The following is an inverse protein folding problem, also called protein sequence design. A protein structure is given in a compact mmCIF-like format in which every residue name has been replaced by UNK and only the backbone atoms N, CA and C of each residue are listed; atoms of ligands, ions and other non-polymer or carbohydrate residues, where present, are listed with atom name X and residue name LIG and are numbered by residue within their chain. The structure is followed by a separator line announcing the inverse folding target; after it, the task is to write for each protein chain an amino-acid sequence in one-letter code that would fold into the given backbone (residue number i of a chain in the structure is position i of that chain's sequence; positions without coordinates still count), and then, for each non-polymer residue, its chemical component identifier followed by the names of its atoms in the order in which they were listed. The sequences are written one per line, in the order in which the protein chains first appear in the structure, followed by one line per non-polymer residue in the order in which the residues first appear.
data_IF_097982470680
#
_entry.id   IF_097982470680
#
_cell.length_a   1.000
_cell.length_b   1.000
_cell.length_c   1.000
_cell.angle_alpha   90.00
_cell.angle_beta   90.00
_cell.angle_gamma   90.00
#
_symmetry.space_group_name_H-M   'P 1'
#
loop_
_entity.id
_entity.type
_entity.pdbx_description
1 polymer ?
#
# COMPACT_ATOMS: atom_id res chain seq x y z
N UNK A 1 12.40 2.24 1.60
CA UNK A 1 11.34 1.69 1.66
C UNK A 1 11.17 0.81 0.33
N UNK A 2 9.84 -0.15 0.03
CA UNK A 2 9.92 -0.90 -0.89
C UNK A 2 8.72 -0.73 -1.83
N UNK A 3 8.45 -0.34 -2.97
CA UNK A 3 7.49 0.43 -3.32
C UNK A 3 7.02 -0.29 -5.13
N UNK A 4 5.81 -0.18 -5.35
CA UNK A 4 5.76 -0.78 -6.90
C UNK A 4 5.74 0.77 -7.52
N UNK A 5 6.14 0.11 -9.29
CA UNK A 5 6.22 1.55 -9.93
C UNK A 5 5.18 2.29 -10.74
N UNK A 6 4.39 2.93 -9.52
CA UNK A 6 3.21 3.46 -9.77
C UNK A 6 3.68 4.86 -9.73
N UNK A 7 2.97 5.56 -10.39
CA UNK A 7 3.73 7.00 -10.76
C UNK A 7 3.54 7.98 -9.71
N UNK A 8 2.64 7.83 -8.79
CA UNK A 8 2.66 8.38 -7.50
C UNK A 8 4.09 8.33 -6.73
N UNK A 9 4.24 6.63 -6.22
CA UNK A 9 6.10 6.50 -5.92
C UNK A 9 7.09 6.88 -6.37
N UNK A 10 6.88 7.14 -7.56
CA UNK A 10 7.98 7.78 -8.89
C UNK A 10 8.28 8.95 -9.21
N UNK A 11 7.31 10.40 -8.61
CA UNK A 11 6.95 11.26 -8.17
C UNK A 11 8.28 11.54 -7.67
N UNK A 12 8.98 13.07 -8.30
CA UNK A 12 10.26 14.00 -7.91
C UNK A 12 9.39 14.50 -6.22
N UNK A 13 8.45 14.96 -6.01
CA UNK A 13 8.16 15.40 -4.58
C UNK A 13 8.40 14.11 -4.16
N UNK A 14 8.21 12.74 -4.09
CA UNK A 14 8.09 11.57 -3.12
C UNK A 14 9.57 11.19 -2.62
N UNK A 15 10.24 11.45 -4.09
CA UNK A 15 11.45 11.28 -4.27
C UNK A 15 12.23 11.84 -3.01
N UNK A 16 11.98 13.26 -3.20
CA UNK A 16 12.38 14.21 -2.68
C UNK A 16 12.41 14.35 -0.74
N UNK A 17 10.96 14.23 -0.91
CA UNK A 17 10.64 13.68 0.73
C UNK A 17 11.52 12.49 1.14
N UNK A 18 11.82 11.26 0.73
CA UNK A 18 12.87 10.10 1.12
C UNK A 18 13.92 10.73 1.18
N UNK A 19 14.25 11.23 0.43
CA UNK A 19 15.68 11.95 0.77
C UNK A 19 16.01 12.51 1.73
N UNK A 20 15.19 13.88 1.90
CA UNK A 20 15.20 14.75 3.09
C UNK A 20 15.42 13.58 4.49
N UNK A 21 14.70 12.56 4.31
CA UNK A 21 14.27 11.98 5.50
C UNK A 21 16.15 10.68 5.66
N UNK A 22 16.31 10.52 4.67
CA UNK A 22 17.67 9.54 4.40
C UNK A 22 17.24 8.90 4.13
N UNK A 23 16.22 8.43 3.78
CA UNK A 23 15.62 7.02 2.91
C UNK A 23 15.55 7.00 1.75
N UNK A 24 16.28 4.89 1.87
CA UNK A 24 16.20 5.11 0.04
C UNK A 24 14.76 4.15 -0.29
N UNK A 25 14.38 4.45 -1.69
CA UNK A 25 12.99 3.82 -1.86
C UNK A 25 13.65 2.75 -3.30
N UNK A 26 13.22 1.75 -2.99
CA UNK A 26 13.57 0.26 -3.92
C UNK A 26 12.13 0.14 -4.70
N UNK A 27 12.22 -0.31 -6.13
CA UNK A 27 10.84 -0.92 -6.78
C UNK A 27 11.09 -1.73 -7.30
N UNK A 28 9.47 -2.59 -7.11
CA UNK A 28 9.58 -3.78 -7.52
C UNK A 28 9.81 -3.43 -9.02
N UNK A 29 10.36 -5.22 -9.49
CA UNK A 29 10.78 -5.27 -10.49
C UNK A 29 9.33 -5.22 -11.54
N UNK A 30 9.72 -4.97 -12.67
CA UNK A 30 8.60 -5.25 -13.99
C UNK A 30 8.19 -6.47 -13.95
N UNK A 31 6.65 -6.78 -13.76
CA UNK A 31 6.35 -8.10 -13.90
C UNK A 31 6.65 -9.16 -13.04
N UNK A 32 7.15 -9.00 -11.88
CA UNK A 32 7.45 -9.95 -10.57
C UNK A 32 6.29 -9.42 -9.59
N UNK A 33 5.05 -10.14 -9.87
CA UNK A 33 4.41 -9.86 -8.03
C UNK A 33 4.91 -10.35 -6.92
N UNK A 34 5.41 -11.64 -6.77
CA UNK A 34 6.23 -12.29 -5.48
C UNK A 34 6.95 -10.44 -4.82
N UNK A 35 7.60 -9.95 -5.43
CA UNK A 35 8.10 -8.74 -5.00
C UNK A 35 7.77 -7.68 -3.98
N UNK A 36 6.10 -8.26 -4.48
CA UNK A 36 5.29 -7.17 -3.23
C UNK A 36 4.14 -8.45 -2.80
N UNK A 37 4.50 -9.89 -2.89
CA UNK A 37 3.64 -10.82 -1.59
C UNK A 37 3.09 -10.39 -0.84
N UNK A 38 4.14 -9.82 -0.16
CA UNK A 38 3.56 -9.89 1.48
C UNK A 38 2.44 -8.68 1.74
N UNK A 39 2.99 -7.39 0.76
CA UNK A 39 1.76 -6.39 1.13
C UNK A 39 0.35 -6.83 0.52
N UNK A 40 0.32 -7.51 -0.64
CA UNK A 40 -0.80 -8.02 -1.42
C UNK A 40 -1.62 -9.47 -0.77
N UNK A 41 -0.80 -9.81 0.39
CA UNK A 41 -1.37 -11.16 1.06
C UNK A 41 -2.27 -10.01 2.64
N UNK A 42 -1.27 -9.21 2.75
CA UNK A 42 -2.21 -7.95 4.02
C UNK A 42 -3.39 -7.26 3.61
N UNK A 43 -3.19 -6.98 2.49
CA UNK A 43 -4.12 -6.56 1.42
C UNK A 43 -5.65 -7.86 1.53
N UNK A 44 -5.68 -8.38 1.22
CA UNK A 44 -6.05 -9.56 0.51
C UNK A 44 -6.89 -10.23 2.47
N UNK A 45 -6.09 -10.47 3.19
CA UNK A 45 -6.60 -10.36 4.48
C UNK A 45 -7.72 -9.40 5.26
N UNK A 46 -7.38 -8.44 5.03
CA UNK A 46 -8.19 -7.10 5.27
C UNK A 46 -9.44 -6.94 4.71
N UNK A 47 -9.21 -7.15 2.57
CA UNK A 47 -10.40 -7.73 1.78
C UNK A 47 -11.69 -8.45 2.29
N UNK A 48 -10.76 -9.99 2.43
CA UNK A 48 -11.41 -11.03 2.99
C UNK A 48 -12.18 -11.42 4.43
N UNK A 49 -11.24 -10.73 5.32
CA UNK A 49 -12.23 -10.46 6.58
C UNK A 49 -12.65 -9.78 7.28
N UNK A 50 -12.61 -8.39 6.65
CA UNK A 50 -13.08 -7.36 7.55
C UNK A 50 -14.12 -6.76 6.16
N UNK A 51 -13.30 -6.46 5.44
CA UNK A 51 -14.45 -5.99 4.42
C UNK A 51 -15.79 -6.59 3.99
N UNK A 52 -15.59 -7.82 3.42
CA UNK A 52 -16.60 -8.74 2.70
C UNK A 52 -17.46 -8.98 3.71
N UNK A 53 -17.40 -8.93 4.69
CA UNK A 53 -18.32 -9.62 5.91
C UNK A 53 -19.23 -8.32 6.40
N UNK A 54 -18.93 -7.13 6.23
CA UNK A 54 -19.54 -5.64 7.07
C UNK A 54 -20.16 -5.15 5.57
N UNK A 55 -21.12 -4.67 6.13
CA UNK A 55 -21.51 -3.46 4.98
C UNK A 55 -21.27 -1.60 5.91
N UNK A 56 -20.45 -1.17 5.29
CA UNK A 56 -20.14 0.16 5.90
C UNK A 56 -21.45 0.98 5.11
N UNK A 57 -21.81 2.02 5.48
CA UNK A 57 -22.57 3.38 5.21
C UNK A 57 -21.88 4.38 5.18
N UNK A 58 -20.80 4.44 5.55
CA UNK A 58 -19.58 5.62 5.05
C UNK A 58 -18.22 5.50 5.67
N UNK A 59 -17.25 6.12 5.38
CA UNK A 59 -15.58 5.54 5.09
C UNK A 59 -15.11 5.67 6.84
N UNK A 60 -16.36 6.64 7.84
CA UNK A 60 -15.87 6.53 9.19
C UNK A 60 -16.37 5.48 9.71
N UNK A 61 -17.33 4.52 9.49
CA UNK A 61 -17.43 3.42 9.92
C UNK A 61 -16.74 2.16 9.61
N UNK A 62 -16.22 2.27 8.11
CA UNK A 62 -15.21 1.44 7.68
C UNK A 62 -13.73 1.23 8.73
N UNK A 63 -13.49 2.97 8.90
CA UNK A 63 -11.99 2.91 9.19
C UNK A 63 -12.10 2.49 10.71
N UNK A 64 -13.45 2.86 11.61
CA UNK A 64 -13.64 1.96 12.92
C UNK A 64 -13.53 0.40 13.13
N UNK A 65 -14.22 0.01 11.85
CA UNK A 65 -14.34 -1.39 11.66
C UNK A 65 -12.84 -2.09 11.16
N UNK A 66 -12.02 -1.95 10.12
CA UNK A 66 -10.82 -1.98 10.09
C UNK A 66 -9.66 -1.81 11.41
N UNK A 67 -9.16 -2.46 12.12
CA UNK A 67 -8.46 -2.59 12.64
C UNK A 67 -7.13 -3.32 13.00
#
# INVERSE_FOLDING_TARGET
IHSDNGSQMKAKSFKAFLKDLAMLNEYSRPHVPEDQAVLERFFRTIKQGEVYHEKYENHYQARDGIS
#
